data_IF_425665402297
#
_entry.id   IF_425665402297
#
_cell.length_a   1.000
_cell.length_b   1.000
_cell.length_c   1.000
_cell.angle_alpha   90.00
_cell.angle_beta   90.00
_cell.angle_gamma   90.00
#
_symmetry.space_group_name_H-M   'P 1'
#
loop_
_entity.id
_entity.type
_entity.pdbx_description
1 polymer ?
#
# COMPACT_ATOMS: atom_id res chain seq x y z
N UNK A 1 -21.91 20.54 41.35
CA UNK A 1 -20.80 19.25 41.40
C UNK A 1 -20.67 18.30 40.03
N UNK A 2 -19.21 18.89 39.31
CA UNK A 2 -19.52 17.95 37.93
C UNK A 2 -17.88 17.89 37.92
N UNK A 3 -17.02 16.51 37.76
CA UNK A 3 -15.83 16.67 37.74
C UNK A 3 -15.92 16.49 36.15
N UNK A 4 -15.29 16.97 35.55
CA UNK A 4 -14.51 17.28 34.19
C UNK A 4 -14.00 16.07 33.98
N UNK A 5 -13.99 15.06 33.03
CA UNK A 5 -12.66 13.60 32.57
C UNK A 5 -12.13 14.28 32.13
N UNK A 6 -10.48 14.76 32.41
CA UNK A 6 -9.51 14.91 32.06
C UNK A 6 -9.39 14.37 30.39
N UNK A 7 -9.31 14.58 29.37
CA UNK A 7 -8.75 13.69 28.09
C UNK A 7 -7.50 13.53 27.92
N UNK A 8 -7.33 12.08 28.25
CA UNK A 8 -5.97 11.41 28.16
C UNK A 8 -5.71 11.56 27.03
N UNK A 9 -4.32 12.05 26.17
CA UNK A 9 -4.21 11.90 25.34
C UNK A 9 -3.32 10.60 24.54
N UNK A 10 -4.10 10.05 23.33
CA UNK A 10 -3.98 9.18 23.10
C UNK A 10 -2.43 9.19 22.14
N UNK A 11 -1.73 7.69 22.41
CA UNK A 11 -0.06 7.33 22.34
C UNK A 11 0.59 7.46 20.86
N UNK A 12 0.73 8.58 20.54
CA UNK A 12 1.06 9.14 19.08
C UNK A 12 2.52 8.89 19.06
N UNK A 13 2.41 7.90 17.94
CA UNK A 13 3.37 7.39 17.22
C UNK A 13 4.82 8.41 16.88
N UNK A 14 4.16 9.46 16.19
CA UNK A 14 4.77 11.06 16.01
C UNK A 14 5.77 11.89 17.05
N UNK A 15 5.16 11.39 18.45
CA UNK A 15 5.80 12.03 19.37
C UNK A 15 7.23 11.31 20.18
N UNK A 16 7.20 10.02 19.79
CA UNK A 16 8.86 9.77 20.58
C UNK A 16 10.05 9.71 19.30
N UNK A 17 9.52 9.38 18.08
CA UNK A 17 10.94 9.71 16.99
C UNK A 17 11.67 11.70 17.39
N UNK A 18 10.55 12.33 17.93
CA UNK A 18 11.32 13.56 17.81
C UNK A 18 12.04 13.87 19.20
N UNK A 19 11.31 12.83 20.33
CA UNK A 19 12.04 13.41 21.46
C UNK A 19 13.41 13.16 21.99
N UNK A 20 13.71 12.10 20.92
CA UNK A 20 15.51 12.05 21.12
C UNK A 20 16.41 12.99 20.26
N UNK A 21 15.81 13.75 19.46
CA UNK A 21 16.28 15.15 19.23
C UNK A 21 16.31 16.43 19.87
N UNK A 22 15.20 16.69 21.08
CA UNK A 22 15.84 17.73 21.87
C UNK A 22 16.08 17.53 22.66
N UNK A 23 16.96 16.40 23.74
CA UNK A 23 17.97 16.30 24.39
C UNK A 23 19.52 16.51 24.46
N UNK A 24 19.95 16.63 23.48
CA UNK A 24 21.35 17.38 23.06
C UNK A 24 21.47 18.44 22.75
N UNK A 25 21.43 19.21 23.69
CA UNK A 25 21.79 20.64 23.93
C UNK A 25 23.26 20.85 23.86
N UNK A 26 24.21 20.60 22.77
CA UNK A 26 25.45 21.57 23.28
C UNK A 26 26.75 20.25 22.34
N UNK A 27 26.32 20.78 20.89
CA UNK A 27 27.57 20.75 20.23
C UNK A 27 26.63 20.24 18.45
N UNK A 28 27.80 21.74 17.48
CA UNK A 28 27.51 21.51 16.35
C UNK A 28 26.47 21.51 15.51
N UNK A 29 26.23 22.35 14.69
CA UNK A 29 24.74 22.84 13.73
C UNK A 29 24.82 21.40 12.73
N UNK A 30 23.76 20.72 12.04
CA UNK A 30 24.04 19.82 11.12
C UNK A 30 24.57 20.52 9.88
N UNK A 31 25.28 20.61 9.61
CA UNK A 31 25.73 21.30 8.04
C UNK A 31 25.18 20.28 7.28
N UNK A 32 24.69 21.01 6.25
CA UNK A 32 24.13 20.65 4.83
C UNK A 32 23.05 19.56 4.38
N UNK A 33 21.49 20.07 4.23
CA UNK A 33 20.90 19.45 3.69
C UNK A 33 21.11 19.94 2.15
N UNK A 34 21.97 20.09 1.46
CA UNK A 34 21.95 20.42 0.25
C UNK A 34 21.46 19.49 -0.99
N UNK A 35 19.90 19.37 -0.80
CA UNK A 35 19.41 18.93 -2.02
C UNK A 35 19.45 19.84 -2.76
N UNK A 36 19.90 19.76 -3.73
CA UNK A 36 19.84 20.85 -4.91
C UNK A 36 18.48 20.13 -6.32
N UNK A 37 17.61 21.24 -4.97
CA UNK A 37 16.10 21.57 -5.80
C UNK A 37 16.28 22.38 -6.35
N UNK A 38 16.60 22.36 -8.06
CA UNK A 38 16.08 23.60 -8.75
C UNK A 38 15.41 24.56 -8.34
N UNK A 39 15.43 26.05 -8.20
CA UNK A 39 14.39 27.02 -7.59
C UNK A 39 13.25 26.77 -8.62
N UNK A 40 13.03 26.64 -9.72
CA UNK A 40 11.81 25.84 -10.57
C UNK A 40 11.23 24.82 -9.76
N UNK A 41 11.77 23.99 -9.58
CA UNK A 41 11.24 22.22 -8.74
C UNK A 41 10.61 23.46 -7.45
N UNK A 42 11.24 23.81 -6.10
CA UNK A 42 10.94 23.92 -5.62
C UNK A 42 9.92 25.31 -5.57
N UNK A 43 9.36 26.00 -6.54
CA UNK A 43 8.28 26.77 -6.95
C UNK A 43 7.13 26.15 -7.37
N UNK A 44 7.05 24.71 -7.95
CA UNK A 44 6.12 23.82 -8.42
C UNK A 44 5.53 22.98 -7.42
N UNK A 45 6.28 22.48 -6.16
CA UNK A 45 6.07 21.98 -5.14
C UNK A 45 5.83 22.82 -3.86
N UNK A 46 5.82 24.07 -4.15
CA UNK A 46 5.07 25.13 -3.42
C UNK A 46 3.88 25.53 -3.58
N UNK A 47 4.10 25.24 -4.97
CA UNK A 47 2.46 25.18 -5.66
C UNK A 47 0.84 24.37 -5.28
N UNK A 48 2.02 23.35 -5.63
CA UNK A 48 1.44 22.00 -5.34
C UNK A 48 0.75 21.79 -3.98
N UNK A 49 1.71 22.27 -2.64
CA UNK A 49 0.99 21.86 -1.55
C UNK A 49 -0.03 23.10 -0.73
N UNK A 50 0.15 23.96 -1.47
CA UNK A 50 -0.78 25.54 -1.40
C UNK A 50 -1.97 25.39 -2.19
N UNK A 51 -2.12 24.15 -2.55
CA UNK A 51 -3.71 23.94 -3.41
C UNK A 51 -4.52 23.22 -2.76
N UNK A 52 -3.58 22.49 -1.23
CA UNK A 52 -4.26 21.91 -0.37
C UNK A 52 -4.23 22.73 1.23
N UNK A 53 -3.73 24.19 0.80
CA UNK A 53 -3.60 24.64 2.13
C UNK A 53 -2.34 24.02 2.86
N UNK A 54 -1.44 23.56 2.50
CA UNK A 54 -0.35 23.01 3.07
C UNK A 54 0.62 24.11 3.49
N UNK A 55 1.37 24.43 4.66
CA UNK A 55 2.49 25.41 4.90
C UNK A 55 3.67 24.62 4.56
N UNK A 56 4.52 25.44 3.87
CA UNK A 56 6.34 25.16 3.97
C UNK A 56 6.67 24.21 5.31
N UNK A 57 5.66 24.43 6.83
CA UNK A 57 6.11 23.40 7.70
C UNK A 57 5.91 22.19 7.69
N UNK A 58 4.34 22.28 7.45
CA UNK A 58 3.68 21.14 6.76
C UNK A 58 3.98 20.13 5.97
N UNK A 59 4.90 20.71 5.18
CA UNK A 59 5.51 20.39 3.63
C UNK A 59 6.80 19.16 4.79
N UNK A 60 7.77 20.07 5.60
CA UNK A 60 8.40 19.58 6.26
C UNK A 60 8.29 18.55 7.22
N UNK A 61 6.93 18.62 7.94
CA UNK A 61 6.87 17.26 8.79
C UNK A 61 6.23 16.21 7.92
N UNK A 62 5.38 16.45 7.01
CA UNK A 62 5.93 14.96 5.76
C UNK A 62 6.81 14.22 5.28
N UNK A 63 8.05 15.48 4.73
CA UNK A 63 9.33 14.72 4.72
C UNK A 63 10.17 14.14 5.80
N UNK A 64 9.99 14.63 7.10
CA UNK A 64 10.18 14.28 8.66
C UNK A 64 9.53 12.99 8.73
N UNK A 65 8.06 12.77 8.16
CA UNK A 65 7.71 11.67 8.74
C UNK A 65 7.83 10.65 7.94
N UNK A 66 8.43 10.60 6.70
CA UNK A 66 8.75 9.75 5.55
C UNK A 66 10.76 9.36 5.67
N UNK A 67 10.96 9.70 6.49
CA UNK A 67 12.77 10.33 6.22
C UNK A 67 13.02 9.03 6.99
N UNK A 68 14.05 8.16 6.12
CA UNK A 68 15.11 7.05 6.63
C UNK A 68 15.77 6.73 6.52
N UNK A 69 17.03 6.83 7.49
CA UNK A 69 18.32 6.74 7.13
C UNK A 69 18.99 6.22 6.45
N UNK A 70 19.83 6.62 5.78
CA UNK A 70 20.86 5.76 4.63
C UNK A 70 22.40 5.46 5.10
N UNK A 71 23.02 4.61 4.60
CA UNK A 71 24.71 4.40 4.83
C UNK A 71 24.74 5.61 4.81
N UNK A 72 25.63 5.67 5.46
CA UNK A 72 26.92 7.08 5.53
C UNK A 72 27.99 6.92 4.91
N UNK A 73 28.35 5.77 3.50
CA UNK A 73 29.44 5.80 2.51
C UNK A 73 28.43 5.08 1.49
N UNK A 74 29.23 4.97 0.72
CA UNK A 74 28.73 4.44 -0.85
C UNK A 74 29.02 2.90 -1.07
N UNK A 75 28.01 1.91 -0.91
CA UNK A 75 27.80 0.67 -1.19
C UNK A 75 28.42 -0.11 -2.30
N UNK A 76 29.49 -0.32 -2.53
CA UNK A 76 29.98 -1.06 -3.61
C UNK A 76 30.40 -2.40 -3.62
N UNK A 77 29.28 -3.19 -2.87
CA UNK A 77 29.84 -4.44 -2.75
C UNK A 77 28.41 -5.01 -1.49
N UNK A 78 28.17 -5.92 -2.61
CA UNK A 78 26.90 -6.82 -1.46
C UNK A 78 27.42 -7.54 -0.25
N UNK A 79 28.82 -7.94 -0.09
CA UNK A 79 29.20 -8.44 1.09
C UNK A 79 29.25 -7.38 2.36
N UNK A 80 29.08 -6.21 2.08
CA UNK A 80 28.82 -4.55 3.37
C UNK A 80 27.18 -4.72 3.56
N UNK A 81 26.32 -5.21 2.72
CA UNK A 81 25.14 -5.53 3.40
C UNK A 81 24.79 -6.47 4.87
N UNK A 82 23.53 -5.97 5.36
CA UNK A 82 23.78 -6.74 6.77
C UNK A 82 22.99 -8.03 6.45
N UNK A 83 23.96 -8.71 7.09
CA UNK A 83 23.71 -10.30 7.23
C UNK A 83 22.94 -10.70 8.12
N UNK A 84 21.65 -11.39 7.47
CA UNK A 84 21.18 -12.26 9.10
C UNK A 84 21.31 -13.47 9.35
N UNK A 85 22.31 -13.94 9.07
CA UNK A 85 23.08 -15.02 9.69
C UNK A 85 23.88 -14.65 10.45
N UNK A 86 24.88 -13.68 10.75
CA UNK A 86 25.42 -13.06 11.42
C UNK A 86 25.30 -11.84 12.43
N UNK A 87 24.00 -11.26 11.88
CA UNK A 87 23.24 -10.56 12.91
C UNK A 87 22.79 -11.03 14.00
N UNK A 88 23.03 -10.68 15.32
CA UNK A 88 22.78 -11.33 16.63
C UNK A 88 21.96 -9.94 17.54
N UNK A 89 20.80 -10.76 18.69
CA UNK A 89 20.53 -10.19 19.33
C UNK A 89 20.80 -10.27 20.61
N UNK A 90 20.23 -9.36 22.01
CA UNK A 90 20.98 -9.69 23.34
C UNK A 90 19.32 -9.56 23.96
N UNK A 91 18.89 -10.05 25.11
CA UNK A 91 18.13 -9.45 26.01
C UNK A 91 18.47 -8.95 26.83
N UNK A 92 18.12 -7.19 27.34
CA UNK A 92 18.60 -6.27 27.67
C UNK A 92 17.97 -6.84 29.40
N UNK A 93 19.35 -6.85 30.49
CA UNK A 93 18.69 -7.15 32.04
C UNK A 93 18.22 -8.78 32.41
N UNK A 94 17.90 -9.78 31.65
CA UNK A 94 17.18 -10.69 31.44
C UNK A 94 17.15 -10.95 33.06
N UNK A 95 15.62 -11.02 33.72
CA UNK A 95 15.46 -11.48 34.75
C UNK A 95 14.95 -13.11 34.51
N UNK A 96 14.66 -13.35 35.71
CA UNK A 96 13.96 -14.64 35.90
C UNK A 96 12.52 -15.29 35.52
N UNK A 97 11.99 -13.79 35.79
CA UNK A 97 10.29 -13.85 35.68
C UNK A 97 10.04 -12.19 35.59
N UNK A 98 8.92 -12.10 35.27
CA UNK A 98 8.73 -10.56 34.65
C UNK A 98 7.08 -10.62 34.99
N UNK A 99 6.47 -9.30 35.53
CA UNK A 99 4.82 -8.81 35.90
C UNK A 99 4.26 -8.70 34.40
N UNK A 100 3.01 -9.35 34.56
CA UNK A 100 2.26 -8.75 33.44
C UNK A 100 1.99 -6.92 33.52
N UNK A 101 2.25 -6.77 31.58
CA UNK A 101 2.54 -5.26 31.76
C UNK A 101 3.82 -4.67 31.90
N UNK A 102 5.01 -5.23 32.44
CA UNK A 102 6.01 -4.90 32.36
C UNK A 102 6.85 -4.71 30.66
N UNK A 103 7.54 -3.89 30.58
CA UNK A 103 8.40 -4.13 29.70
C UNK A 103 10.04 -4.85 29.32
N UNK A 104 9.85 -5.38 28.46
CA UNK A 104 11.41 -6.27 27.71
C UNK A 104 11.87 -5.49 26.65
N UNK A 105 13.47 -5.44 27.04
CA UNK A 105 14.76 -4.46 25.89
C UNK A 105 15.15 -5.40 25.41
N UNK A 106 14.98 -5.62 23.95
CA UNK A 106 16.52 -6.29 23.31
C UNK A 106 17.19 -5.41 22.50
N UNK A 107 18.48 -5.32 22.24
CA UNK A 107 19.45 -4.83 21.35
C UNK A 107 19.51 -5.98 20.52
N UNK A 108 19.55 -5.31 18.90
CA UNK A 108 20.36 -5.84 17.74
C UNK A 108 20.98 -5.56 17.39
N UNK A 109 22.30 -6.27 17.05
CA UNK A 109 23.84 -5.77 16.93
C UNK A 109 24.12 -6.18 15.00
N UNK A 110 23.69 -5.40 14.12
CA UNK A 110 23.95 -5.59 13.04
C UNK A 110 25.12 -5.89 12.11
N UNK A 111 25.55 -6.93 11.34
CA UNK A 111 26.58 -7.80 11.26
C UNK A 111 26.97 -7.93 9.44
N UNK A 112 27.82 -7.63 8.86
CA UNK A 112 27.99 -7.74 7.40
C UNK A 112 28.31 -9.22 6.99
N UNK A 113 28.33 -9.85 5.59
CA UNK A 113 28.57 -10.73 5.58
C UNK A 113 29.96 -11.29 5.55
N UNK A 114 30.54 -10.48 6.07
CA UNK A 114 32.16 -10.53 6.94
C UNK A 114 32.34 -10.96 7.93
N UNK A 115 31.20 -11.07 8.91
CA UNK A 115 30.79 -10.94 10.25
C UNK A 115 31.43 -9.68 10.73
N UNK A 116 31.49 -8.51 10.28
CA UNK A 116 31.79 -7.19 11.07
C UNK A 116 30.66 -6.30 10.98
N UNK A 117 31.29 -5.80 12.16
CA UNK A 117 30.08 -4.65 12.61
C UNK A 117 29.74 -3.80 12.25
N UNK A 118 28.37 -3.77 11.74
CA UNK A 118 27.68 -2.47 10.75
C UNK A 118 27.91 -1.27 11.47
N UNK A 119 28.33 0.30 11.01
CA UNK A 119 28.73 1.05 12.06
C UNK A 119 27.69 2.54 11.68
N UNK A 120 26.33 1.90 10.95
CA UNK A 120 25.36 3.31 10.45
C UNK A 120 23.95 2.11 10.72
N UNK A 121 23.03 3.08 10.80
CA UNK A 121 21.77 2.27 11.25
C UNK A 121 21.03 2.23 9.56
N UNK A 122 19.60 1.94 9.23
CA UNK A 122 19.01 2.02 8.26
C UNK A 122 18.45 0.52 7.74
N UNK A 123 18.41 -0.13 8.64
CA UNK A 123 17.86 -1.22 8.22
C UNK A 123 16.68 -1.73 8.63
N UNK A 124 15.46 -2.04 8.22
CA UNK A 124 14.19 -2.33 8.37
C UNK A 124 14.11 -3.77 9.12
N UNK A 125 14.24 -3.37 10.31
CA UNK A 125 13.74 -4.80 11.21
C UNK A 125 12.20 -4.55 11.63
N UNK A 126 11.76 -5.92 11.45
CA UNK A 126 10.40 -6.52 12.57
C UNK A 126 10.50 -7.35 13.35
N UNK A 127 10.09 -6.97 14.75
CA UNK A 127 10.37 -7.78 15.63
C UNK A 127 9.10 -8.34 16.57
N UNK A 128 9.22 -9.59 16.92
CA UNK A 128 7.79 -10.15 17.83
C UNK A 128 8.57 -10.75 18.87
N UNK A 129 7.74 -10.25 20.08
CA UNK A 129 7.57 -11.52 21.04
C UNK A 129 5.72 -12.12 21.09
N UNK A 130 6.22 -13.62 21.03
CA UNK A 130 5.33 -14.72 21.07
C UNK A 130 5.23 -15.89 21.87
N UNK A 131 4.04 -16.82 21.92
CA UNK A 131 4.58 -18.26 22.33
C UNK A 131 3.11 -19.01 21.08
N UNK A 132 4.01 -20.00 20.74
CA UNK A 132 3.61 -20.67 19.98
C UNK A 132 2.28 -21.56 20.09
N UNK A 133 2.51 -22.02 21.39
CA UNK A 133 1.41 -23.16 22.19
C UNK A 133 0.24 -22.09 22.46
N UNK A 134 -0.07 -21.43 23.15
CA UNK A 134 -0.79 -19.88 23.32
C UNK A 134 -1.28 -19.39 22.09
N UNK A 135 -0.80 -19.41 21.25
CA UNK A 135 -0.47 -18.63 20.30
C UNK A 135 -0.76 -16.98 20.63
N UNK A 136 -0.20 -16.64 21.59
CA UNK A 136 0.10 -15.32 21.82
C UNK A 136 1.05 -14.28 21.35
N UNK A 137 1.20 -13.58 20.55
CA UNK A 137 1.99 -12.88 20.21
C UNK A 137 1.66 -10.97 20.62
N UNK A 138 2.79 -10.06 20.62
CA UNK A 138 2.71 -8.96 20.45
C UNK A 138 4.05 -8.36 19.59
N UNK A 139 3.67 -7.32 18.55
CA UNK A 139 4.55 -6.21 18.36
C UNK A 139 5.48 -5.73 19.18
N UNK A 140 7.01 -6.18 18.53
CA UNK A 140 8.31 -5.32 18.76
C UNK A 140 8.08 -3.45 18.22
N UNK A 141 8.61 -2.66 19.28
CA UNK A 141 8.67 -1.27 18.64
C UNK A 141 10.36 -1.52 18.48
N UNK A 142 10.82 -1.26 17.23
CA UNK A 142 11.88 -1.07 16.79
C UNK A 142 12.61 0.32 16.51
N UNK A 143 13.64 0.84 17.39
CA UNK A 143 14.31 2.20 17.19
C UNK A 143 15.58 1.95 16.45
N UNK A 144 16.17 2.22 15.18
CA UNK A 144 17.19 2.75 14.78
C UNK A 144 18.26 3.53 15.50
N UNK A 145 19.45 3.21 16.33
CA UNK A 145 20.37 3.70 17.09
C UNK A 145 21.39 4.63 16.32
N UNK A 146 21.35 3.98 14.61
CA UNK A 146 22.08 5.41 13.68
C UNK A 146 23.40 4.50 13.66
N UNK A 147 23.65 3.56 14.20
CA UNK A 147 25.07 3.10 14.71
C UNK A 147 25.50 1.94 14.93
N UNK A 148 24.43 0.83 13.61
CA UNK A 148 24.42 -0.22 13.79
C UNK A 148 23.60 -1.41 14.58
N UNK A 149 23.52 -0.49 15.62
CA UNK A 149 22.72 -1.65 16.59
C UNK A 149 21.50 -0.82 16.54
N UNK A 150 19.89 -1.78 16.66
CA UNK A 150 18.52 -1.54 17.04
C UNK A 150 18.44 -1.67 18.43
N UNK A 151 17.46 -0.53 18.70
CA UNK A 151 16.89 -0.72 19.88
C UNK A 151 15.48 -1.28 20.02
N UNK A 152 14.86 -2.90 20.41
CA UNK A 152 13.21 -3.40 20.34
C UNK A 152 12.37 -3.23 21.62
N UNK A 153 11.48 -2.64 21.77
CA UNK A 153 10.49 -2.42 23.16
C UNK A 153 9.14 -3.63 22.83
N UNK A 154 8.99 -4.21 24.08
CA UNK A 154 8.16 -5.28 23.86
C UNK A 154 7.16 -5.17 25.46
N UNK A 155 6.42 -4.64 25.49
CA UNK A 155 5.12 -5.08 26.50
C UNK A 155 5.01 -6.59 26.71
N UNK A 156 4.69 -6.98 27.76
CA UNK A 156 4.75 -8.34 28.67
C UNK A 156 2.88 -8.13 28.53
N UNK A 157 2.08 -8.36 27.96
CA UNK A 157 0.65 -8.64 28.08
C UNK A 157 0.53 -9.71 28.44
N UNK A 158 0.86 -11.30 28.59
CA UNK A 158 -0.10 -12.18 29.22
C UNK A 158 1.11 -13.20 30.00
N UNK A 159 0.51 -14.22 30.91
CA UNK A 159 1.36 -15.01 31.82
C UNK A 159 1.45 -16.19 31.06
N UNK A 160 2.87 -16.21 30.84
CA UNK A 160 2.85 -17.63 30.32
C UNK A 160 5.09 -17.58 30.05
N UNK A 161 5.08 -18.69 29.18
CA UNK A 161 6.32 -18.71 27.98
C UNK A 161 6.14 -17.51 27.09
N UNK A 162 7.33 -16.75 26.57
CA UNK A 162 7.41 -16.38 25.33
C UNK A 162 8.89 -16.14 24.60
N UNK A 163 8.72 -16.15 23.52
CA UNK A 163 9.66 -16.30 22.63
C UNK A 163 10.35 -14.71 21.97
N UNK A 164 11.53 -14.50 21.92
CA UNK A 164 11.36 -13.45 21.19
C UNK A 164 12.29 -13.59 19.32
N UNK A 165 11.64 -13.26 18.70
CA UNK A 165 11.50 -12.99 16.90
C UNK A 165 12.13 -11.67 16.58
N UNK A 166 13.04 -11.76 15.90
CA UNK A 166 13.70 -10.42 15.03
C UNK A 166 14.40 -11.01 14.15
N UNK A 167 13.90 -10.28 12.94
CA UNK A 167 13.66 -10.49 11.26
C UNK A 167 14.38 -9.19 10.71
N UNK A 168 15.33 -9.44 9.87
CA UNK A 168 15.58 -8.68 8.84
C UNK A 168 14.81 -8.02 8.19
N UNK A 169 13.85 -7.25 7.52
CA UNK A 169 13.41 -7.65 6.02
C UNK A 169 14.23 -6.92 5.24
N UNK A 170 14.60 -5.50 5.19
CA UNK A 170 15.84 -5.41 4.42
C UNK A 170 16.86 -4.70 4.82
N UNK A 171 18.22 -4.81 4.31
CA UNK A 171 18.77 -4.16 4.73
C UNK A 171 19.29 -2.61 4.64
N UNK A 172 19.96 -1.59 4.93
CA UNK A 172 19.98 -0.47 4.58
C UNK A 172 20.43 -0.30 3.33
N UNK A 173 20.97 -0.89 2.77
CA UNK A 173 21.87 -0.62 1.31
C UNK A 173 20.50 -1.37 0.29
N UNK A 174 19.61 -2.23 0.88
CA UNK A 174 18.44 -2.54 -0.11
C UNK A 174 17.59 -1.62 0.10
N UNK A 175 17.26 -0.92 1.35
CA UNK A 175 16.62 0.40 1.62
C UNK A 175 16.98 1.85 0.69
N UNK A 176 18.03 1.36 0.37
CA UNK A 176 18.82 2.40 -0.58
C UNK A 176 18.59 2.61 -1.85
N UNK A 177 18.39 1.22 -2.07
CA UNK A 177 18.19 0.80 -3.54
C UNK A 177 16.66 0.88 -3.94
N UNK A 178 15.87 0.77 -3.01
CA UNK A 178 14.16 0.85 -2.70
C UNK A 178 14.24 2.04 -3.34
N UNK A 179 14.67 3.24 -2.20
CA UNK A 179 14.45 4.41 -2.12
C UNK A 179 14.97 4.97 -3.61
N UNK A 180 16.35 4.96 -3.97
CA UNK A 180 16.58 5.29 -5.70
C UNK A 180 15.47 5.19 -5.93
N UNK A 181 15.15 3.72 -6.38
CA UNK A 181 13.91 3.50 -7.52
C UNK A 181 13.09 4.04 -7.19
N UNK A 182 12.94 4.28 -5.51
CA UNK A 182 10.83 5.41 -5.22
C UNK A 182 11.52 6.43 -6.50
N UNK A 183 12.38 7.16 -6.07
CA UNK A 183 12.32 8.35 -6.45
C UNK A 183 13.12 8.85 -7.50
N UNK A 184 13.12 8.34 -8.35
CA UNK A 184 14.00 8.22 -9.61
C UNK A 184 13.07 7.35 -11.29
N UNK A 185 12.52 6.10 -10.52
CA UNK A 185 11.67 4.98 -11.38
C UNK A 185 10.21 4.83 -10.97
N UNK A 186 9.58 5.31 -11.59
CA UNK A 186 7.56 5.34 -11.38
C UNK A 186 7.18 4.45 -12.21
N UNK A 187 7.83 3.37 -13.02
CA UNK A 187 7.14 3.23 -13.34
C UNK A 187 7.99 1.19 -13.60
N UNK A 188 7.32 0.73 -12.45
CA UNK A 188 7.80 -0.64 -12.10
C UNK A 188 6.65 -2.03 -13.14
N UNK A 189 5.75 -1.21 -13.55
CA UNK A 189 4.54 -2.25 -13.83
C UNK A 189 3.97 -1.76 -14.85
N UNK A 190 4.10 -2.60 -16.12
CA UNK A 190 3.04 -2.02 -17.51
C UNK A 190 2.46 -3.19 -17.03
N UNK A 191 1.28 -2.34 -18.32
CA UNK A 191 -0.25 -3.01 -17.87
C UNK A 191 -0.65 -3.51 -19.87
N UNK A 192 -1.53 -4.00 -20.10
CA UNK A 192 -2.30 -3.67 -21.31
C UNK A 192 -3.53 -3.58 -21.41
N UNK A 193 -3.75 -2.35 -22.28
CA UNK A 193 -5.17 -1.48 -22.26
C UNK A 193 -5.51 -2.46 -23.73
N UNK A 194 -6.43 -3.14 -23.63
CA UNK A 194 -7.31 -3.68 -24.63
C UNK A 194 -8.59 -2.52 -25.41
N UNK A 195 -8.00 -2.09 -26.53
CA UNK A 195 -8.78 -1.36 -27.35
C UNK A 195 -10.24 -2.32 -28.41
N UNK A 196 -11.24 -1.85 -28.64
CA UNK A 196 -11.85 -2.47 -29.03
C UNK A 196 -13.24 -1.39 -30.05
N UNK A 197 -12.85 -1.77 -31.76
CA UNK A 197 -13.79 -1.02 -31.93
C UNK A 197 -14.53 -1.74 -33.36
N UNK A 198 -14.89 -0.55 -34.09
CA UNK A 198 -15.39 -1.20 -35.32
C UNK A 198 -14.07 -1.32 -36.90
N UNK A 199 -14.52 -2.53 -37.20
CA UNK A 199 -13.36 -2.64 -38.38
C UNK A 199 -14.07 -2.69 -39.93
N UNK A 200 -13.14 -2.70 -40.93
CA UNK A 200 -13.55 -3.01 -42.01
C UNK A 200 -14.36 -4.24 -42.15
N UNK A 201 -15.92 -4.07 -42.70
CA UNK A 201 -16.37 -5.23 -43.61
C UNK A 201 -17.46 -5.68 -42.17
N UNK A 202 -17.80 -4.90 -40.93
CA UNK A 202 -18.37 -5.45 -40.40
C UNK A 202 -17.49 -6.42 -38.71
N UNK A 203 -16.26 -5.66 -39.24
CA UNK A 203 -15.13 -7.19 -37.94
C UNK A 203 -15.59 -5.93 -37.18
N UNK A 204 -14.89 -6.70 -35.86
CA UNK A 204 -15.04 -6.00 -34.48
C UNK A 204 -13.16 -6.34 -34.71
N UNK A 205 -12.45 -4.81 -34.57
CA UNK A 205 -11.06 -5.38 -34.31
C UNK A 205 -10.61 -5.11 -32.52
N UNK A 206 -9.42 -5.44 -32.37
CA UNK A 206 -9.23 -5.72 -31.12
C UNK A 206 -7.43 -5.48 -31.13
N UNK A 207 -7.19 -4.63 -30.20
CA UNK A 207 -5.73 -4.27 -30.06
C UNK A 207 -5.12 -4.15 -28.49
N UNK A 208 -3.83 -5.26 -28.75
CA UNK A 208 -3.57 -5.00 -27.09
C UNK A 208 -2.50 -3.89 -27.09
N UNK A 209 -2.05 -2.67 -26.37
CA UNK A 209 -1.08 -1.98 -26.41
C UNK A 209 -0.65 -2.21 -24.39
N UNK A 210 0.74 -1.66 -24.56
CA UNK A 210 1.35 -1.29 -23.04
C UNK A 210 0.39 -0.38 -22.91
N UNK A 211 0.25 -0.04 -21.04
CA UNK A 211 -0.04 1.24 -20.53
C UNK A 211 0.84 0.97 -19.54
N UNK A 212 0.89 2.14 -18.44
CA UNK A 212 1.86 3.16 -17.88
C UNK A 212 2.76 3.16 -18.14
N UNK A 213 3.04 3.89 -19.28
CA UNK A 213 4.14 4.12 -20.40
C UNK A 213 4.70 5.48 -19.60
N UNK A 214 5.92 5.94 -19.86
CA UNK A 214 7.01 7.09 -19.48
C UNK A 214 7.22 7.74 -20.62
N UNK A 215 8.05 8.68 -20.28
CA UNK A 215 8.55 9.21 -21.45
C UNK A 215 10.12 9.53 -21.29
N UNK A 216 10.12 9.93 -20.27
CA UNK A 216 11.88 9.94 -19.40
C UNK A 216 12.95 8.71 -18.59
N UNK A 217 13.56 8.54 -19.56
CA UNK A 217 14.55 7.36 -19.05
C UNK A 217 14.05 6.09 -18.90
N UNK A 218 13.63 5.05 -19.42
CA UNK A 218 13.60 3.93 -19.48
C UNK A 218 12.50 3.21 -20.98
N UNK A 219 12.50 3.57 -21.86
CA UNK A 219 12.00 2.70 -23.36
C UNK A 219 11.38 3.43 -24.20
N UNK A 220 11.02 4.90 -24.40
CA UNK A 220 10.52 5.14 -25.31
C UNK A 220 11.00 5.98 -26.01
N UNK A 221 12.16 6.69 -25.89
CA UNK A 221 13.04 7.66 -26.57
C UNK A 221 13.08 7.67 -28.18
N UNK A 222 13.03 6.85 -28.63
CA UNK A 222 13.18 6.58 -29.89
C UNK A 222 12.18 6.81 -30.99
N UNK A 223 10.76 7.00 -30.09
CA UNK A 223 9.40 7.29 -31.13
C UNK A 223 8.69 7.98 -31.27
N UNK A 224 10.02 9.53 -30.56
CA UNK A 224 8.97 10.58 -31.32
C UNK A 224 7.39 11.62 -30.95
N UNK A 225 8.21 12.75 -30.75
CA UNK A 225 7.20 14.25 -29.61
C UNK A 225 5.98 14.31 -29.94
N UNK A 226 4.98 13.52 -30.71
CA UNK A 226 3.87 13.54 -30.81
C UNK A 226 2.25 12.60 -31.01
N UNK A 227 2.83 11.44 -31.03
CA UNK A 227 2.10 9.97 -31.37
C UNK A 227 1.75 9.31 -31.23
N UNK A 228 2.93 8.76 -29.84
CA UNK A 228 2.95 7.32 -29.48
C UNK A 228 1.98 6.81 -28.50
N UNK A 229 1.16 7.68 -28.25
CA UNK A 229 0.21 7.55 -26.74
C UNK A 229 -0.53 8.16 -25.98
N UNK A 230 -1.86 7.66 -25.97
CA UNK A 230 -3.20 7.58 -25.67
C UNK A 230 -3.13 8.06 -24.24
N UNK A 231 -3.55 9.19 -23.72
CA UNK A 231 -3.65 9.95 -22.43
C UNK A 231 -5.31 10.16 -22.24
N UNK A 232 -5.20 10.07 -20.71
CA UNK A 232 -6.42 9.61 -20.20
C UNK A 232 -6.11 10.75 -18.74
N UNK A 233 -6.99 11.83 -18.86
CA UNK A 233 -6.59 12.75 -17.81
C UNK A 233 -8.15 12.53 -16.83
N UNK A 234 -8.04 12.48 -15.99
CA UNK A 234 -9.30 12.88 -15.11
C UNK A 234 -9.57 13.61 -14.14
N UNK A 235 -11.01 14.34 -15.26
CA UNK A 235 -11.54 15.92 -15.05
C UNK A 235 -11.31 16.22 -13.27
N UNK A 236 -11.42 15.43 -12.34
CA UNK A 236 -11.24 15.93 -11.06
C UNK A 236 -9.72 15.81 -10.35
N UNK A 237 -9.33 14.91 -10.65
CA UNK A 237 -7.93 14.78 -9.61
C UNK A 237 -6.89 15.50 -10.55
N UNK A 238 -6.96 15.51 -12.15
CA UNK A 238 -6.23 16.28 -12.66
C UNK A 238 -5.24 15.02 -13.24
N UNK A 239 -4.98 13.63 -13.00
CA UNK A 239 -4.51 12.66 -12.88
C UNK A 239 -4.46 12.20 -14.41
N UNK A 240 -2.91 11.95 -14.85
CA UNK A 240 -2.78 11.46 -16.33
C UNK A 240 -2.54 9.95 -16.11
N UNK A 241 -2.80 9.26 -17.17
CA UNK A 241 -3.10 7.71 -17.31
C UNK A 241 -2.54 7.32 -18.57
N UNK A 242 -1.56 7.02 -19.14
CA UNK A 242 -1.24 6.57 -20.42
C UNK A 242 -0.98 5.38 -20.68
N UNK A 243 -1.44 5.01 -22.43
CA UNK A 243 -0.83 4.11 -23.03
C UNK A 243 -0.48 4.43 -24.51
N UNK A 244 0.29 3.41 -24.96
CA UNK A 244 0.77 3.84 -26.57
C UNK A 244 -0.23 3.23 -26.89
N UNK A 245 -0.32 4.27 -28.29
CA UNK A 245 -1.78 4.63 -29.19
C UNK A 245 -1.76 3.19 -30.07
N UNK A 246 -3.20 2.85 -30.08
CA UNK A 246 -3.14 1.47 -31.16
C UNK A 246 -2.88 1.85 -32.87
N UNK A 247 -2.70 1.05 -33.08
CA UNK A 247 -1.98 1.38 -34.63
C UNK A 247 -3.24 1.91 -35.81
N UNK A 248 -4.64 1.10 -34.95
CA UNK A 248 -6.03 1.47 -36.38
C UNK A 248 -7.13 1.75 -35.01
N UNK A 249 -6.82 1.88 -34.04
CA UNK A 249 -8.45 2.15 -33.04
C UNK A 249 -7.89 3.33 -32.41
N UNK A 250 -8.78 4.34 -32.01
CA UNK A 250 -8.87 5.60 -31.40
C UNK A 250 -8.64 5.80 -30.12
N UNK A 251 -8.25 6.48 -29.64
CA UNK A 251 -7.74 6.72 -28.01
C UNK A 251 -9.14 6.24 -27.26
N UNK A 252 -9.64 7.08 -27.68
CA UNK A 252 -11.40 6.35 -27.09
C UNK A 252 -12.15 5.09 -27.13
N UNK A 253 -11.19 3.94 -27.82
CA UNK A 253 -11.94 2.50 -28.26
C UNK A 253 -11.32 2.10 -27.07
N UNK A 254 -10.78 2.11 -25.37
CA UNK A 254 -9.96 1.50 -24.63
C UNK A 254 -11.10 0.95 -23.97
N UNK A 255 -11.38 -0.11 -23.66
CA UNK A 255 -12.61 -1.37 -22.99
C UNK A 255 -11.86 -2.28 -22.06
N UNK A 256 -10.67 -2.45 -21.99
CA UNK A 256 -9.88 -3.52 -20.85
C UNK A 256 -8.74 -2.94 -20.89
N UNK A 257 -8.11 -3.60 -18.94
CA UNK A 257 -6.90 -3.47 -18.66
C UNK A 257 -6.38 -4.95 -17.94
N UNK A 258 -5.41 -5.75 -17.80
CA UNK A 258 -4.60 -6.65 -17.66
C UNK A 258 -3.54 -6.83 -17.47
N UNK A 259 -2.93 -7.31 -16.82
CA UNK A 259 -1.22 -8.06 -16.58
C UNK A 259 -0.87 -8.85 -17.56
N UNK A 260 -1.62 -9.68 -18.42
CA UNK A 260 -1.58 -10.87 -19.21
C UNK A 260 -1.67 -11.01 -20.57
N UNK A 261 -1.21 -11.59 -21.40
CA UNK A 261 -1.34 -12.05 -22.71
C UNK A 261 -1.85 -13.04 -23.74
N UNK A 262 -1.87 -14.25 -23.00
CA UNK A 262 -2.61 -15.57 -23.90
C UNK A 262 -4.03 -15.44 -24.29
N UNK A 263 -4.65 -15.51 -25.11
CA UNK A 263 -5.54 -15.07 -26.06
C UNK A 263 -6.77 -16.26 -25.49
N UNK A 264 -7.25 -15.98 -24.38
CA UNK A 264 -8.54 -16.90 -23.95
C UNK A 264 -9.66 -16.57 -24.89
N UNK A 265 -10.26 -17.65 -24.96
CA UNK A 265 -11.87 -17.74 -25.65
C UNK A 265 -12.77 -16.35 -25.37
N UNK A 266 -13.19 -15.88 -26.40
CA UNK A 266 -13.84 -14.23 -26.49
C UNK A 266 -14.99 -14.72 -27.25
N UNK A 267 -15.95 -13.73 -27.22
CA UNK A 267 -17.09 -13.57 -28.59
C UNK A 267 -16.27 -13.10 -29.31
N UNK A 268 -16.66 -13.36 -30.60
CA UNK A 268 -16.35 -12.45 -31.30
C UNK A 268 -14.61 -13.07 -32.72
N UNK A 269 -14.20 -13.85 -32.14
CA UNK A 269 -13.11 -14.50 -32.66
C UNK A 269 -12.59 -14.88 -34.31
N UNK A 270 -11.78 -14.59 -34.99
CA UNK A 270 -11.94 -15.34 -36.60
C UNK A 270 -12.21 -16.69 -36.49
N UNK A 271 -13.03 -17.32 -36.74
CA UNK A 271 -12.71 -18.75 -37.05
C UNK A 271 -12.26 -19.11 -38.30
N UNK A 272 -10.57 -19.95 -38.15
CA UNK A 272 -10.45 -20.34 -39.14
C UNK A 272 -10.88 -21.21 -39.96
N UNK A 273 -10.64 -21.52 -41.14
CA UNK A 273 -11.24 -22.97 -41.98
C UNK A 273 -9.60 -23.72 -42.19
N UNK A 274 -9.56 -25.01 -41.22
CA UNK A 274 -10.05 -25.52 -40.66
C UNK A 274 -10.15 -24.80 -39.20
N UNK A 275 -12.00 -24.86 -38.38
CA UNK A 275 -11.61 -24.11 -37.04
C UNK A 275 -10.72 -25.25 -36.05
N UNK A 276 -10.38 -26.17 -36.16
CA UNK A 276 -9.77 -26.81 -35.23
C UNK A 276 -9.74 -28.76 -35.75
N UNK A 277 -8.97 -29.38 -35.23
CA UNK A 277 -8.73 -30.68 -35.51
C UNK A 277 -9.51 -31.69 -34.89
N UNK A 278 -9.99 -32.80 -34.55
CA UNK A 278 -9.58 -34.00 -33.34
C UNK A 278 -8.96 -34.76 -33.52
N UNK A 279 -8.72 -35.14 -32.34
CA UNK A 279 -7.44 -36.06 -32.26
C UNK A 279 -7.57 -36.55 -30.74
N UNK A 280 -8.09 -38.44 -31.14
CA UNK A 280 -8.62 -39.30 -29.80
C UNK A 280 -10.07 -38.72 -28.89
N UNK A 281 -11.02 -37.89 -30.38
CA UNK A 281 -11.96 -37.70 -29.35
C UNK A 281 -12.42 -36.64 -29.08
N UNK A 282 -10.71 -35.87 -28.76
CA UNK A 282 -10.83 -34.48 -28.07
C UNK A 282 -10.83 -33.38 -29.19
N UNK A 283 -11.55 -32.36 -29.36
CA UNK A 283 -11.54 -30.95 -30.13
C UNK A 283 -10.43 -30.11 -29.44
N UNK A 284 -9.83 -29.79 -30.68
CA UNK A 284 -8.55 -29.06 -30.58
C UNK A 284 -8.82 -27.80 -31.58
N UNK A 285 -8.85 -26.81 -30.90
CA UNK A 285 -9.57 -25.71 -31.62
C UNK A 285 -8.09 -24.65 -31.85
N UNK A 286 -8.39 -24.00 -32.95
CA UNK A 286 -7.71 -23.13 -33.59
C UNK A 286 -8.24 -21.60 -33.48
N UNK A 287 -9.27 -21.88 -33.04
CA UNK A 287 -10.24 -20.14 -32.43
C UNK A 287 -9.41 -19.83 -31.59
N UNK A 288 -9.08 -20.32 -30.49
CA UNK A 288 -8.51 -19.68 -29.06
C UNK A 288 -8.14 -21.19 -28.30
N UNK A 289 -7.42 -20.87 -27.27
CA UNK A 289 -7.05 -21.91 -25.76
C UNK A 289 -8.57 -22.78 -25.26
N UNK A 290 -8.88 -23.84 -25.88
CA UNK A 290 -10.13 -24.76 -25.00
C UNK A 290 -9.09 -25.17 -23.81
N UNK A 291 -10.16 -25.80 -22.67
CA UNK A 291 -9.75 -26.65 -21.78
C UNK A 291 -11.03 -27.56 -21.28
N UNK A 292 -10.38 -28.38 -21.09
CA UNK A 292 -11.90 -29.39 -20.95
C UNK A 292 -12.33 -29.07 -19.59
N UNK A 293 -13.82 -29.54 -19.44
CA UNK A 293 -14.47 -29.20 -18.26
C UNK A 293 -15.17 -30.58 -17.88
N UNK A 294 -14.40 -30.96 -16.31
CA UNK A 294 -15.75 -32.28 -15.33
C UNK A 294 -16.86 -31.58 -15.06
N UNK A 295 -17.69 -32.04 -14.75
CA UNK A 295 -19.24 -31.69 -13.87
C UNK A 295 -18.71 -30.44 -12.60
N UNK A 296 -17.79 -31.51 -11.83
CA UNK A 296 -17.03 -30.74 -10.54
C UNK A 296 -16.15 -29.56 -11.31
N UNK A 297 -15.19 -29.18 -12.18
CA UNK A 297 -14.88 -27.96 -12.55
C UNK A 297 -15.79 -27.00 -13.58
N UNK A 298 -16.98 -27.44 -14.47
CA UNK A 298 -17.92 -26.88 -14.55
C UNK A 298 -18.90 -26.03 -13.39
N UNK A 299 -18.96 -27.01 -12.45
CA UNK A 299 -19.85 -26.23 -10.91
C UNK A 299 -18.94 -24.96 -10.57
N UNK A 300 -17.44 -25.39 -10.42
CA UNK A 300 -16.35 -24.05 -9.71
C UNK A 300 -16.40 -23.10 -10.77
N UNK A 301 -16.35 -23.88 -12.53
CA UNK A 301 -16.65 -22.60 -12.85
C UNK A 301 -17.71 -21.39 -13.00
N UNK A 302 -18.47 -22.18 -12.96
CA UNK A 302 -19.94 -21.14 -12.67
C UNK A 302 -20.02 -20.71 -11.10
N UNK A 303 -19.40 -21.14 -10.04
CA UNK A 303 -19.29 -20.57 -8.96
C UNK A 303 -18.66 -19.06 -8.99
N UNK A 304 -19.78 -18.00 -8.55
CA UNK A 304 -18.93 -16.50 -8.02
C UNK A 304 -18.12 -16.25 -9.71
N UNK A 305 -19.18 -15.70 -10.56
CA UNK A 305 -18.61 -15.43 -11.91
C UNK A 305 -18.81 -13.53 -11.89
N UNK A 306 -19.60 -13.76 -10.79
CA UNK A 306 -19.57 -11.82 -10.32
C UNK A 306 -18.57 -12.34 -9.47
N UNK A 307 -16.99 -12.11 -9.70
CA UNK A 307 -15.99 -11.97 -9.17
C UNK A 307 -15.37 -10.75 -9.50
N UNK A 308 -15.50 -9.13 -9.36
CA UNK A 308 -15.57 -7.95 -9.96
C UNK A 308 -14.93 -7.19 -8.76
N UNK A 309 -14.22 -6.24 -8.66
CA UNK A 309 -13.70 -4.99 -7.73
C UNK A 309 -14.83 -3.93 -7.99
N UNK A 310 -16.26 -4.66 -7.84
CA UNK A 310 -17.57 -4.13 -7.69
C UNK A 310 -17.78 -3.33 -8.77
N UNK A 311 -19.22 -2.91 -8.71
CA UNK A 311 -19.89 -2.31 -7.52
C UNK A 311 -20.46 -3.39 -7.17
N UNK A 312 -20.82 -3.41 -5.57
CA UNK A 312 -21.18 -4.85 -5.07
C UNK A 312 -21.95 -4.23 -4.07
N UNK A 313 -23.24 -5.10 -3.99
CA UNK A 313 -24.52 -4.42 -2.62
C UNK A 313 -24.92 -5.39 -2.00
N UNK A 314 -24.97 -5.43 -0.57
CA UNK A 314 -26.03 -6.42 -0.03
C UNK A 314 -26.76 -5.47 0.99
N UNK A 315 -28.09 -6.12 1.20
CA UNK A 315 -29.02 -5.17 1.68
C UNK A 315 -30.07 -6.35 2.77
N UNK A 316 -29.91 -5.97 3.80
CA UNK A 316 -30.73 -6.33 4.95
C UNK A 316 -32.16 -5.48 5.29
N UNK A 317 -33.23 -5.67 4.19
CA UNK A 317 -34.42 -4.62 4.61
C UNK A 317 -34.76 -4.95 5.95
N UNK A 318 -34.82 -6.26 6.62
CA UNK A 318 -35.71 -6.41 7.80
C UNK A 318 -35.13 -5.09 9.08
N UNK A 319 -33.39 -5.24 8.54
CA UNK A 319 -32.28 -4.04 9.93
C UNK A 319 -32.22 -2.72 9.46
N UNK A 320 -32.59 -2.47 7.86
CA UNK A 320 -32.30 -1.42 7.56
C UNK A 320 -31.05 -1.21 6.97
N UNK A 321 -29.83 -2.06 6.62
CA UNK A 321 -29.13 -1.64 6.65
C UNK A 321 -28.53 -2.23 4.80
N UNK A 322 -27.53 -1.30 4.32
CA UNK A 322 -27.46 -1.42 3.38
C UNK A 322 -25.57 -1.42 3.21
N UNK A 323 -25.16 -2.20 2.52
CA UNK A 323 -23.80 -2.48 2.62
C UNK A 323 -23.40 -2.49 1.05
N UNK A 324 -21.81 -1.28 0.59
CA UNK A 324 -21.81 -1.22 -0.24
C UNK A 324 -20.09 -1.27 -0.58
N UNK A 325 -19.95 -2.20 -1.34
CA UNK A 325 -18.84 -2.20 -1.87
C UNK A 325 -17.86 -2.01 -2.84
N UNK A 326 -16.58 -1.51 -3.57
CA UNK A 326 -16.33 -1.14 -4.66
C UNK A 326 -14.84 -0.91 -4.48
N UNK A 327 -13.88 -1.37 -5.32
CA UNK A 327 -12.30 -1.27 -5.42
C UNK A 327 -11.60 0.63 -5.88
N UNK A 328 -11.15 0.66 -4.71
CA UNK A 328 -10.67 1.89 -5.49
C UNK A 328 -10.23 2.27 -6.86
N UNK A 329 -10.39 3.25 -7.54
CA UNK A 329 -9.51 3.38 -8.60
C UNK A 329 -8.06 3.65 -8.78
N UNK A 330 -7.65 3.46 -9.98
CA UNK A 330 -6.34 3.31 -10.38
C UNK A 330 -5.76 3.85 -9.58
N UNK A 331 -4.28 3.48 -9.44
CA UNK A 331 -3.53 1.94 -9.35
C UNK A 331 -4.48 0.56 -8.63
N UNK A 332 -4.91 0.09 -9.84
CA UNK A 332 -5.97 -0.96 -9.03
C UNK A 332 -4.92 -2.44 -9.04
N UNK A 333 -4.41 -2.97 -8.03
CA UNK A 333 -3.58 -4.54 -8.81
C UNK A 333 -4.40 -5.42 -8.53
N UNK A 334 -5.34 -5.92 -9.26
CA UNK A 334 -6.88 -7.06 -9.10
C UNK A 334 -6.70 -7.83 -10.34
N UNK A 335 -7.37 -9.23 -10.32
CA UNK A 335 -7.40 -9.72 -11.50
C UNK A 335 -8.23 -8.57 -12.71
N UNK A 336 -8.90 -8.88 -13.74
CA UNK A 336 -9.46 -8.13 -14.52
C UNK A 336 -10.99 -7.43 -14.48
N UNK A 337 -10.45 -5.83 -13.93
CA UNK A 337 -12.08 -5.13 -13.53
C UNK A 337 -12.36 -4.18 -14.65
N UNK A 338 -13.63 -3.96 -14.67
CA UNK A 338 -13.92 -2.79 -15.90
C UNK A 338 -13.71 -1.24 -15.34
N UNK A 339 -13.37 -0.73 -16.06
CA UNK A 339 -12.85 0.47 -15.89
C UNK A 339 -13.83 1.48 -15.58
N UNK A 340 -15.12 1.45 -16.15
CA UNK A 340 -16.58 1.69 -15.62
C UNK A 340 -16.76 1.51 -14.18
N UNK A 341 -15.96 0.62 -12.81
CA UNK A 341 -16.18 0.38 -11.74
C UNK A 341 -15.13 1.26 -11.20
N UNK A 342 -14.50 1.50 -11.82
CA UNK A 342 -12.78 2.10 -10.75
C UNK A 342 -13.04 3.39 -10.95
N UNK A 343 -13.76 3.70 -9.60
CA UNK A 343 -14.08 5.24 -9.08
C UNK A 343 -13.05 5.63 -8.25
N UNK A 344 -12.58 7.00 -7.90
CA UNK A 344 -12.24 7.34 -7.29
C UNK A 344 -12.50 7.33 -5.77
N UNK A 345 -11.68 7.02 -4.53
CA UNK A 345 -12.89 7.57 -3.21
C UNK A 345 -13.13 8.72 -2.96
N UNK A 346 -12.05 9.85 -3.58
CA UNK A 346 -12.41 11.17 -3.58
C UNK A 346 -14.09 11.49 -4.24
N UNK A 347 -13.96 11.13 -5.49
CA UNK A 347 -15.66 11.66 -6.16
C UNK A 347 -16.57 10.67 -5.57
N UNK A 348 -16.45 9.38 -5.12
CA UNK A 348 -17.56 8.71 -3.97
C UNK A 348 -17.72 9.42 -2.79
N UNK A 349 -16.73 10.01 -2.45
CA UNK A 349 -17.10 10.81 -1.13
C UNK A 349 -17.79 12.33 -1.10
N UNK A 350 -17.59 12.91 -2.67
CA UNK A 350 -18.33 14.42 -2.33
C UNK A 350 -19.51 13.74 -3.37
N UNK A 351 -19.83 12.53 -3.87
CA UNK A 351 -21.54 12.15 -3.93
C UNK A 351 -22.21 12.17 -2.99
N UNK A 352 -21.82 11.66 -1.98
CA UNK A 352 -22.51 11.32 -0.68
C UNK A 352 -23.04 12.66 0.63
N UNK A 353 -24.29 12.55 0.72
CA UNK A 353 -24.26 13.45 1.60
C UNK A 353 -23.98 13.33 3.02
N UNK A 354 -23.87 12.19 3.13
CA UNK A 354 -23.41 12.01 4.82
C UNK A 354 -24.59 12.23 5.80
N UNK A 355 -23.95 11.68 7.00
CA UNK A 355 -24.57 11.76 8.44
C UNK A 355 -24.56 10.45 9.27
N UNK A 356 -25.34 10.80 10.35
CA UNK A 356 -25.43 9.81 11.24
C UNK A 356 -25.67 8.56 11.64
N UNK A 357 -26.05 7.81 10.03
CA UNK A 357 -26.45 6.32 9.90
C UNK A 357 -25.49 6.11 9.02
N UNK A 358 -24.56 6.85 8.07
CA UNK A 358 -23.59 6.52 7.27
C UNK A 358 -22.06 6.31 8.05
N UNK A 359 -21.48 5.46 7.45
CA UNK A 359 -20.17 4.42 7.75
C UNK A 359 -19.58 4.51 6.45
N UNK A 360 -18.28 5.05 6.10
CA UNK A 360 -17.54 5.29 5.34
C UNK A 360 -16.10 4.64 5.80
N UNK A 361 -15.98 3.60 4.99
CA UNK A 361 -14.47 2.73 5.61
C UNK A 361 -13.90 2.66 3.99
N UNK A 362 -12.39 3.02 3.73
CA UNK A 362 -11.85 3.30 2.98
C UNK A 362 -10.40 2.47 3.25
N UNK A 363 -9.56 2.25 2.26
CA UNK A 363 -8.45 1.53 2.56
C UNK A 363 -7.59 1.98 1.24
N UNK A 364 -6.38 2.40 1.59
CA UNK A 364 -5.29 2.72 0.28
C UNK A 364 -4.11 1.74 0.43
N UNK A 365 -4.66 0.83 -0.23
CA UNK A 365 -4.19 -0.55 -0.33
C UNK A 365 -2.74 -0.67 -0.38
N UNK A 366 -1.73 -2.02 -0.85
CA UNK A 366 -0.87 -2.43 -1.13
C UNK A 366 -0.52 -1.83 -2.79
N UNK A 367 -1.45 -1.36 -3.20
CA UNK A 367 -1.62 -1.22 -4.81
C UNK A 367 -0.43 -0.14 -5.43
N UNK A 368 -0.68 0.94 -4.11
CA UNK A 368 0.68 2.16 -4.25
C UNK A 368 1.82 1.77 -3.85
N UNK A 369 2.72 0.46 -3.66
CA UNK A 369 3.57 0.03 -2.90
C UNK A 369 4.73 0.00 -4.09
N UNK A 370 4.46 0.22 -5.54
CA UNK A 370 5.25 0.63 -6.66
C UNK A 370 4.76 1.82 -7.27
N UNK A 371 4.25 2.60 -7.01
CA UNK A 371 4.11 4.12 -7.33
C UNK A 371 4.89 4.71 -6.06
N UNK A 372 5.63 6.10 -7.02
CA UNK A 372 5.80 6.62 -6.15
C UNK A 372 4.64 7.83 -4.64
N UNK A 373 6.35 7.88 -3.80
CA UNK A 373 5.62 8.88 -3.00
C UNK A 373 4.35 9.90 -2.98
N UNK A 374 5.63 10.68 -3.58
CA UNK A 374 4.27 12.15 -4.15
C UNK A 374 2.74 11.34 -4.73
N UNK A 375 3.22 10.62 -5.85
CA UNK A 375 1.72 10.12 -6.19
C UNK A 375 0.67 9.66 -5.16
N UNK A 376 1.08 9.37 -3.96
CA UNK A 376 0.50 8.49 -3.29
C UNK A 376 0.23 9.59 -2.09
N UNK A 377 1.01 11.01 -2.16
CA UNK A 377 0.67 11.92 -1.10
C UNK A 377 -0.43 12.88 -2.12
N UNK A 378 -0.33 12.68 -3.31
CA UNK A 378 -1.56 13.54 -4.03
C UNK A 378 -2.82 12.71 -3.91
N UNK A 379 -2.48 11.80 -4.09
CA UNK A 379 -3.97 10.65 -4.01
C UNK A 379 -4.61 10.87 -2.36
N UNK A 380 -4.27 10.93 -1.16
CA UNK A 380 -4.38 10.46 0.38
C UNK A 380 -4.75 12.04 0.70
N UNK A 381 -3.83 13.46 -0.26
CA UNK A 381 -4.48 14.72 0.10
C UNK A 381 -6.02 14.80 -0.92
N UNK A 382 -6.05 14.48 -2.04
CA UNK A 382 -7.20 14.80 -2.52
C UNK A 382 -8.23 13.89 -1.62
N UNK A 383 -8.21 12.84 -1.13
CA UNK A 383 -8.96 11.96 -0.08
C UNK A 383 -9.44 12.92 1.17
N UNK A 384 -8.54 13.16 1.56
CA UNK A 384 -8.45 14.16 2.82
C UNK A 384 -9.12 15.17 3.00
N UNK A 385 -8.90 16.31 1.28
CA UNK A 385 -10.10 17.48 0.84
C UNK A 385 -11.39 17.03 0.46
N UNK A 386 -12.05 15.70 0.30
CA UNK A 386 -13.35 15.34 0.12
C UNK A 386 -13.84 14.78 1.29
N UNK A 387 -13.23 14.33 2.22
CA UNK A 387 -13.62 14.02 3.60
C UNK A 387 -14.00 14.95 4.35
N UNK A 388 -12.78 15.92 4.33
CA UNK A 388 -13.30 17.78 5.16
C UNK A 388 -14.40 18.23 4.54
N UNK A 389 -14.76 18.15 3.34
CA UNK A 389 -15.92 18.74 2.57
C UNK A 389 -17.37 17.89 2.88
N UNK A 390 -16.83 16.68 3.78
CA UNK A 390 -17.79 15.69 4.16
C UNK A 390 -18.56 16.03 5.48
N UNK A 391 -17.24 16.10 6.08
CA UNK A 391 -17.82 16.17 7.89
C UNK A 391 -17.54 17.74 7.85
N UNK A 392 -17.68 18.78 7.30
CA UNK A 392 -18.23 20.03 7.23
C UNK A 392 -19.88 20.18 6.93
N UNK A 393 -20.22 19.38 6.05
CA UNK A 393 -21.45 19.60 4.87
C UNK A 393 -22.40 18.32 6.78
N UNK A 394 -21.99 17.27 6.79
CA UNK A 394 -22.17 16.52 7.83
C UNK A 394 -21.36 15.90 8.91
N UNK A 395 -21.11 16.54 10.09
CA UNK A 395 -20.00 16.15 11.09
C UNK A 395 -20.31 15.25 11.89
N UNK A 396 -21.44 14.55 11.93
CA UNK A 396 -21.83 13.52 12.32
C UNK A 396 -21.52 12.03 11.45
N UNK A 397 -20.86 11.97 10.26
CA UNK A 397 -20.87 11.25 9.48
C UNK A 397 -19.58 10.35 10.20
N UNK A 398 -19.71 9.11 10.66
CA UNK A 398 -19.09 8.31 10.68
C UNK A 398 -17.53 7.52 9.64
N UNK A 399 -15.98 8.11 9.64
CA UNK A 399 -15.19 7.75 8.40
C UNK A 399 -14.19 7.62 9.11
N UNK A 400 -13.87 5.96 8.56
CA UNK A 400 -12.93 5.22 9.35
C UNK A 400 -12.36 4.78 8.11
N UNK A 401 -10.57 4.79 8.18
CA UNK A 401 -9.43 4.35 7.44
C UNK A 401 -8.71 3.58 7.69
N UNK A 402 -8.51 2.16 7.06
CA UNK A 402 -8.07 1.37 7.58
C UNK A 402 -6.76 1.20 6.64
N UNK A 403 -5.46 0.81 8.04
CA UNK A 403 -4.17 0.82 7.42
C UNK A 403 -3.67 -0.31 6.91
N UNK A 404 -2.48 -0.63 6.24
CA UNK A 404 -1.87 -1.22 5.38
C UNK A 404 -1.81 -2.53 6.36
N UNK A 405 -1.98 -3.94 5.49
CA UNK A 405 -1.34 -5.10 6.08
C UNK A 405 0.03 -5.03 5.28
N UNK A 406 0.95 -6.23 6.78
CA UNK A 406 2.34 -6.57 6.35
C UNK A 406 2.52 -7.72 5.73
N UNK A 407 3.01 -8.41 5.26
CA UNK A 407 3.50 -9.41 4.28
C UNK A 407 3.56 -9.16 3.04
N UNK A 408 3.71 -8.04 2.26
CA UNK A 408 4.08 -7.84 0.77
C UNK A 408 5.58 -7.88 0.82
N UNK A 409 5.49 -9.08 -0.23
CA UNK A 409 7.16 -9.18 -0.81
C UNK A 409 6.62 -9.26 -2.37
N UNK A 410 7.66 -8.49 -3.08
CA UNK A 410 7.71 -8.23 -4.34
C UNK A 410 9.08 -7.65 -4.71
N UNK A 411 9.84 -8.24 -5.65
CA UNK A 411 11.32 -6.97 -5.79
C UNK A 411 10.66 -5.52 -5.88
N UNK A 412 9.64 -4.82 -6.22
CA UNK A 412 9.48 -3.78 -6.59
C UNK A 412 8.60 -2.91 -5.56
N UNK A 413 8.25 -3.82 -4.31
CA UNK A 413 8.03 -3.18 -2.99
C UNK A 413 7.85 -3.93 -1.96
N UNK A 414 8.21 -3.65 -0.24
CA UNK A 414 7.72 -3.98 0.60
C UNK A 414 6.90 -3.88 1.97
N UNK A 415 6.68 -4.53 2.63
CA UNK A 415 6.81 -3.72 4.16
C UNK A 415 7.30 -2.57 4.44
N UNK A 416 8.64 -2.33 3.75
CA UNK A 416 9.15 -0.87 4.48
C UNK A 416 8.59 0.20 3.66
N UNK A 417 8.28 -0.62 1.91
CA UNK A 417 7.82 0.77 1.55
C UNK A 417 6.29 0.84 2.06
N UNK A 418 5.38 0.03 1.88
CA UNK A 418 4.27 0.23 2.99
C UNK A 418 4.18 0.81 4.28
N UNK A 419 5.15 0.81 4.57
CA UNK A 419 5.30 1.40 6.15
C UNK A 419 5.17 2.75 5.82
N UNK A 420 5.58 3.57 4.30
CA UNK A 420 5.99 4.75 4.03
C UNK A 420 4.87 5.35 4.14
N UNK A 421 3.99 4.48 3.04
CA UNK A 421 2.74 5.00 3.21
C UNK A 421 1.82 5.31 3.93
N UNK A 422 1.71 3.89 4.69
CA UNK A 422 1.11 4.63 6.42
C UNK A 422 1.41 5.69 6.97
N UNK A 423 2.68 5.60 6.94
CA UNK A 423 3.06 7.39 7.33
C UNK A 423 2.53 8.44 6.72
N UNK A 424 2.18 8.12 5.60
CA UNK A 424 1.62 9.80 4.58
C UNK A 424 0.04 9.58 5.20
N UNK A 425 -0.29 8.61 4.73
CA UNK A 425 -1.84 8.23 5.41
C UNK A 425 -1.88 9.13 6.96
N UNK A 426 -0.84 8.78 8.12
CA UNK A 426 -1.60 8.66 9.23
C UNK A 426 -1.40 10.72 9.50
N UNK A 427 0.35 11.11 8.90
CA UNK A 427 0.47 12.49 8.60
C UNK A 427 -0.79 13.45 8.07
N UNK A 428 -1.23 13.01 6.80
CA UNK A 428 -2.66 13.43 6.34
C UNK A 428 -3.76 13.46 7.09
N UNK A 429 -4.17 13.19 8.01
CA UNK A 429 -5.70 12.43 8.79
C UNK A 429 -5.09 12.88 9.87
N UNK A 430 -4.33 13.11 10.31
CA UNK A 430 -3.52 13.24 12.21
C UNK A 430 -4.31 14.40 12.73
N UNK A 431 -4.87 15.35 11.98
CA UNK A 431 -5.76 15.95 12.52
C UNK A 431 -7.13 16.79 12.22
N UNK A 432 -7.80 14.86 11.87
CA UNK A 432 -9.03 14.97 10.80
C UNK A 432 -9.70 14.33 12.14
N UNK A 433 -10.99 14.57 12.35
CA UNK A 433 -12.43 13.40 12.91
C UNK A 433 -11.97 12.47 12.48
N UNK A 434 -11.42 11.37 12.17
CA UNK A 434 -11.74 10.32 11.81
C UNK A 434 -10.87 9.63 12.49
N UNK A 435 -11.32 7.76 12.28
CA UNK A 435 -11.31 6.83 12.70
C UNK A 435 -10.26 6.01 12.19
N UNK A 436 -8.73 6.00 12.50
CA UNK A 436 -7.67 4.72 12.21
C UNK A 436 -7.71 3.34 12.60
N UNK A 437 -8.43 2.54 11.99
CA UNK A 437 -8.45 1.26 11.87
C UNK A 437 -6.94 0.36 12.27
N UNK A 438 -6.19 0.49 13.00
CA UNK A 438 -4.96 0.14 12.27
C UNK A 438 -4.60 -1.41 12.93
N UNK A 439 -4.11 -2.29 11.46
CA UNK A 439 -4.34 -3.50 11.61
C UNK A 439 -2.52 -3.54 10.99
N UNK A 440 -1.53 -2.80 11.15
CA UNK A 440 -0.42 -2.74 10.75
C UNK A 440 0.52 -3.71 11.55
N UNK A 441 0.05 -3.38 13.11
CA UNK A 441 0.77 -4.36 14.38
C UNK A 441 0.00 -6.05 14.31
N UNK A 442 -0.90 -6.03 14.10
CA UNK A 442 -2.09 -6.54 14.02
C UNK A 442 -1.52 -8.04 12.95
N UNK A 443 -1.18 -7.63 11.93
CA UNK A 443 -0.82 -8.65 10.83
C UNK A 443 0.60 -8.94 11.09
N UNK A 444 1.60 -7.84 11.42
CA UNK A 444 3.02 -7.79 11.96
C UNK A 444 3.71 -8.90 13.03
N UNK A 445 2.61 -9.21 13.90
CA UNK A 445 2.55 -10.25 15.12
C UNK A 445 2.26 -11.06 15.01
N UNK A 446 1.40 -11.32 14.14
CA UNK A 446 -0.04 -12.61 13.76
C UNK A 446 1.48 -14.06 13.46
N UNK A 447 0.75 -15.21 14.40
CA UNK A 447 1.92 -16.65 14.43
C UNK A 447 1.48 -17.00 13.12
N UNK A 448 0.23 -17.13 11.49
CA UNK A 448 0.15 -17.10 11.00
C UNK A 448 1.37 -16.58 9.70
N UNK A 449 1.78 -17.87 8.77
CA UNK A 449 2.87 -17.24 7.77
C UNK A 449 2.28 -15.52 7.16
N UNK A 450 3.03 -14.92 6.63
CA UNK A 450 3.10 -13.43 6.81
C UNK A 450 2.50 -13.46 5.26
N UNK A 451 1.54 -12.63 4.95
CA UNK A 451 0.46 -12.49 3.76
C UNK A 451 -0.11 -11.29 3.97
N UNK A 452 0.16 -10.47 2.93
CA UNK A 452 -0.65 -9.31 2.10
C UNK A 452 -2.26 -9.53 2.71
N UNK A 453 -3.01 -10.32 1.91
CA UNK A 453 -4.08 -11.03 2.37
C UNK A 453 -4.37 -11.81 3.18
N UNK A 454 -4.77 -10.89 4.42
CA UNK A 454 -4.09 -12.07 5.65
C UNK A 454 -5.47 -13.15 5.93
N UNK A 455 -5.54 -13.82 7.07
CA UNK A 455 -6.01 -15.45 7.04
C UNK A 455 -7.59 -14.75 7.97
N UNK A 456 -8.46 -15.35 7.43
CA UNK A 456 -9.88 -15.42 8.42
C UNK A 456 -10.06 -15.00 9.85
N UNK A 457 -8.98 -15.50 10.22
CA UNK A 457 -9.17 -14.84 11.86
C UNK A 457 -8.50 -13.49 11.90
N UNK A 458 -7.61 -12.98 11.42
CA UNK A 458 -7.30 -11.50 11.50
C UNK A 458 -8.49 -11.30 10.96
N UNK A 459 -8.97 -11.29 9.61
CA UNK A 459 -10.01 -10.41 9.02
C UNK A 459 -11.34 -10.28 9.69
N UNK A 460 -11.47 -11.36 11.20
CA UNK A 460 -12.67 -11.50 12.17
C UNK A 460 -12.16 -10.54 13.39
N UNK A 461 -11.23 -10.23 14.01
CA UNK A 461 -10.57 -9.28 14.58
C UNK A 461 -11.05 -8.03 13.86
N UNK A 462 -10.21 -7.83 12.97
CA UNK A 462 -10.45 -6.30 12.41
C UNK A 462 -11.83 -6.18 12.09
N UNK A 463 -12.81 -7.31 11.72
CA UNK A 463 -14.59 -6.79 12.08
C UNK A 463 -14.54 -6.35 13.02
N UNK A 464 -14.46 -7.11 14.42
CA UNK A 464 -14.49 -6.90 15.24
C UNK A 464 -14.44 -5.53 15.82
N UNK A 465 -13.09 -4.55 15.90
CA UNK A 465 -12.78 -3.42 16.14
C UNK A 465 -13.48 -2.63 15.32
N UNK A 466 -13.68 -2.84 14.04
CA UNK A 466 -14.52 -1.68 12.67
C UNK A 466 -15.97 -1.83 13.84
N UNK A 467 -16.64 -2.98 14.27
CA UNK A 467 -17.93 -2.99 14.49
C UNK A 467 -18.06 -2.33 15.79
N UNK A 468 -16.91 -2.47 16.27
CA UNK A 468 -16.87 -1.64 17.85
C UNK A 468 -16.55 -0.44 17.56
N UNK A 469 -16.29 0.41 16.48
CA UNK A 469 -16.33 1.55 16.72
C UNK A 469 -17.86 1.75 15.97
N UNK A 470 -18.39 1.45 15.40
CA UNK A 470 -19.82 1.68 14.74
C UNK A 470 -20.75 1.29 15.89
N UNK A 471 -20.61 0.22 16.48
CA UNK A 471 -21.69 -0.18 17.51
C UNK A 471 -21.02 -0.01 18.78
N UNK A 472 -20.88 1.56 19.71
CA UNK A 472 -19.86 1.19 21.21
C UNK A 472 -20.75 0.50 22.33
N UNK A 473 -20.31 -0.08 22.99
CA UNK A 473 -21.44 -0.21 24.37
C UNK A 473 -20.70 0.81 25.51
N UNK A 474 -21.50 1.78 25.90
CA UNK A 474 -21.34 2.16 26.92
C UNK A 474 -21.66 1.33 28.21
N UNK A 475 -20.30 1.00 28.73
CA UNK A 475 -20.41 0.09 30.01
C UNK A 475 -19.83 1.40 30.90
#
# INVERSE_FOLDING_TARGET
>A
MGKERKKRPSPSFLSQHCAGLQNSANSGSPAGINSEVSEKSQSLINSFYSEFGISLDGYSRLQQAVYWADPDRSITNVSMSTSPAHTTFIIENLKESYQTGEELFVTVHAKDFDNKSKSYGGDFFQAKLFCSKTKASVFGEVVDLLNGSYSVRFLLPWVGEAQVAVRLIHSSEVVQVLKHHRDTDSDRVYFYGFYEGPGPNKTRLSEAVMCNVKWDKNGLEHMGTGDCCCEYKDPCTEEIWRCQRPKSLPCSALVYHSMDVAEKCHPGLHTPVPAGFYLNDVWTSFVCSTRHFTTQTTTECLKDKHKGSGPLLAVDVKNNIDLHWRAHGVPLRSRKSAVANLHYISNEIDGLAGGPHMVIMFNLGPHFTTYPLDFFTHRVLRIRKAVLALLQRAPDTTVIIKTVNTGYKDIFGSDWYSLQLDRILRWAFQDVGVYILDVWQMTACHYSKENIHPGTVIIKNEIDILLSFVCPVYI
#
